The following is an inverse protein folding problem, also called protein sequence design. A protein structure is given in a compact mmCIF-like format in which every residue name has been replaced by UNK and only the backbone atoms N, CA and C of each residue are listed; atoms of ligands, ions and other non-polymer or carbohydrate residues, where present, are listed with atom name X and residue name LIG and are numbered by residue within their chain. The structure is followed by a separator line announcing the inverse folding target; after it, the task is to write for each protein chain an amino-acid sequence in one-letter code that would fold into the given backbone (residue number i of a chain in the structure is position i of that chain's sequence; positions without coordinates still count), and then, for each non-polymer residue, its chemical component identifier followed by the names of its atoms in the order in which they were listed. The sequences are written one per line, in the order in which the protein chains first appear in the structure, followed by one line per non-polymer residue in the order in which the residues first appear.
data_IF_277800580153
#
_entry.id   IF_277800580153
#
_cell.length_a   1.000
_cell.length_b   1.000
_cell.length_c   1.000
_cell.angle_alpha   90.00
_cell.angle_beta   90.00
_cell.angle_gamma   90.00
#
_symmetry.space_group_name_H-M   'P 1'
#
loop_
_entity.id
_entity.type
_entity.pdbx_description
1 polymer ?
#
# COMPACT_ATOMS: atom_id res chain seq x y z
N UNK A 1 26.43 4.82 16.12
CA UNK A 1 25.98 4.94 14.46
C UNK A 1 25.89 3.62 14.23
N UNK A 2 25.50 2.83 13.88
CA UNK A 2 25.39 1.49 13.13
C UNK A 2 26.47 1.27 11.60
N UNK A 3 26.80 0.61 11.38
CA UNK A 3 27.74 0.97 10.17
C UNK A 3 26.90 -0.13 9.36
N UNK A 4 26.95 -0.05 7.59
CA UNK A 4 26.18 -0.80 6.71
C UNK A 4 27.67 -1.13 5.43
N UNK A 5 27.65 -1.79 4.79
CA UNK A 5 28.86 -2.65 3.76
C UNK A 5 27.39 -1.78 2.70
N UNK A 6 28.43 -1.33 1.67
CA UNK A 6 27.81 -1.01 0.70
C UNK A 6 28.67 -1.77 -0.80
N UNK A 7 27.38 -2.30 -0.93
CA UNK A 7 27.48 -3.54 -2.24
C UNK A 7 27.47 -3.26 -3.97
N UNK A 8 28.79 -3.92 -4.73
CA UNK A 8 28.50 -3.71 -5.75
C UNK A 8 27.74 -4.52 -6.39
N UNK A 9 27.60 -3.98 -7.92
CA UNK A 9 26.58 -4.58 -9.25
C UNK A 9 27.11 -5.95 -8.88
N UNK A 10 28.40 -6.30 -8.63
CA UNK A 10 28.37 -7.98 -8.25
C UNK A 10 28.15 -8.70 -7.27
N UNK A 11 27.70 -8.01 -6.22
CA UNK A 11 27.30 -8.12 -4.59
C UNK A 11 28.47 -8.16 -3.75
N UNK A 12 30.01 -7.79 -4.38
CA UNK A 12 30.73 -7.65 -3.28
C UNK A 12 30.68 -6.37 -2.50
N UNK A 13 31.34 -6.25 -1.07
CA UNK A 13 31.39 -5.50 -0.51
C UNK A 13 32.54 -3.91 -1.06
N UNK A 14 32.31 -3.02 -1.11
CA UNK A 14 32.88 -1.66 -1.88
C UNK A 14 33.42 -1.09 -0.45
N UNK A 15 33.04 -0.95 0.29
CA UNK A 15 32.87 -0.15 1.49
C UNK A 15 32.16 -0.16 2.51
N UNK A 16 31.98 0.87 3.80
CA UNK A 16 31.47 0.63 4.61
C UNK A 16 30.84 2.35 4.83
N UNK A 17 29.64 2.40 5.36
CA UNK A 17 28.68 3.83 4.99
C UNK A 17 28.01 3.50 6.37
N UNK A 18 28.36 4.96 7.29
CA UNK A 18 27.53 5.06 8.69
C UNK A 18 26.42 5.26 8.25
N UNK A 19 25.36 4.93 9.22
CA UNK A 19 23.87 4.90 8.97
C UNK A 19 23.38 6.44 9.76
N UNK A 20 22.76 6.78 9.42
CA UNK A 20 21.87 7.52 10.05
C UNK A 20 21.55 7.86 11.18
N UNK A 21 20.61 8.46 12.36
CA UNK A 21 19.93 8.20 13.20
C UNK A 21 18.31 7.71 13.00
N UNK A 22 18.05 8.07 12.04
CA UNK A 22 16.65 7.58 11.50
C UNK A 22 16.35 5.77 11.90
N UNK A 23 17.78 5.01 11.52
CA UNK A 23 17.75 3.33 11.44
C UNK A 23 17.63 3.12 12.81
N UNK A 24 18.02 4.07 13.53
CA UNK A 24 18.36 3.71 15.41
C UNK A 24 16.61 3.96 16.43
N UNK A 25 15.67 4.32 15.13
CA UNK A 25 14.80 5.01 15.75
C UNK A 25 13.70 4.35 16.81
N UNK A 26 13.35 4.24 17.71
CA UNK A 26 12.19 3.50 18.29
C UNK A 26 10.75 2.75 17.38
N UNK A 27 11.19 1.10 17.70
CA UNK A 27 10.06 0.67 16.61
C UNK A 27 8.64 1.09 17.22
N UNK A 28 7.63 1.89 16.53
CA UNK A 28 6.43 2.39 17.38
C UNK A 28 5.44 1.93 16.33
N UNK A 29 4.40 0.88 15.97
CA UNK A 29 3.85 -0.07 15.35
C UNK A 29 2.04 0.94 15.26
N UNK A 30 2.00 1.63 16.17
CA UNK A 30 0.86 2.56 16.70
C UNK A 30 1.19 3.45 15.24
N UNK A 31 2.11 4.51 15.34
CA UNK A 31 2.08 5.34 14.72
C UNK A 31 2.06 5.21 13.23
N UNK A 32 3.13 4.27 12.85
CA UNK A 32 3.07 2.99 11.60
C UNK A 32 1.49 2.77 10.82
N UNK A 33 0.59 2.51 11.89
CA UNK A 33 -0.91 2.31 11.56
C UNK A 33 -1.09 3.08 11.34
N UNK A 34 -1.60 4.42 12.25
CA UNK A 34 -1.87 5.23 12.03
C UNK A 34 -1.70 6.12 10.67
N UNK A 35 -0.44 6.39 10.55
CA UNK A 35 0.03 7.50 9.47
C UNK A 35 -0.60 6.43 7.85
N UNK A 36 -0.35 5.41 8.01
CA UNK A 36 -0.83 3.82 7.08
C UNK A 36 -2.71 4.08 6.61
N UNK A 37 -3.35 3.77 7.68
CA UNK A 37 -5.24 4.12 7.79
C UNK A 37 -4.99 5.50 6.70
N UNK A 38 -4.66 6.43 7.39
CA UNK A 38 -4.73 7.43 7.04
C UNK A 38 -4.37 8.01 5.95
N UNK A 39 -3.49 7.60 5.07
CA UNK A 39 -2.86 7.57 4.06
C UNK A 39 -3.57 6.52 2.60
N UNK A 40 -4.24 5.88 3.38
CA UNK A 40 -5.76 4.74 2.60
C UNK A 40 -7.15 5.19 2.13
N UNK A 41 -7.09 6.29 3.47
CA UNK A 41 -8.16 7.01 3.54
C UNK A 41 -8.54 7.96 2.73
N UNK A 42 -7.49 8.75 2.35
CA UNK A 42 -6.88 10.09 1.69
C UNK A 42 -6.74 9.16 0.31
N UNK A 43 -7.00 8.26 -0.06
CA UNK A 43 -6.96 8.03 -1.11
C UNK A 43 -8.07 7.55 -2.08
N UNK A 44 -9.16 7.24 -0.83
CA UNK A 44 -10.50 6.20 -0.93
C UNK A 44 -11.20 7.03 -2.29
N UNK A 45 -11.86 6.76 -3.16
CA UNK A 45 -12.82 7.23 -4.02
C UNK A 45 -14.05 7.33 -3.40
N UNK A 46 -14.85 8.73 -3.31
CA UNK A 46 -15.79 8.85 -2.88
C UNK A 46 -17.19 8.16 -3.71
N UNK A 47 -18.16 7.23 -3.16
CA UNK A 47 -19.08 6.94 -3.90
C UNK A 47 -20.25 6.56 -2.99
N UNK A 48 -21.42 6.31 -3.81
CA UNK A 48 -22.79 6.80 -3.12
C UNK A 48 -24.05 6.30 -4.15
N UNK A 49 -25.16 5.76 -4.56
CA UNK A 49 -26.17 5.82 -5.40
C UNK A 49 -26.82 7.67 -5.13
N UNK A 50 -27.61 7.28 -6.66
CA UNK A 50 -28.12 8.77 -7.28
C UNK A 50 -28.90 9.08 -5.84
N UNK A 51 -29.28 10.00 -5.68
CA UNK A 51 -30.13 10.77 -4.47
C UNK A 51 -31.65 10.07 -4.72
N UNK A 52 -32.22 9.71 -5.57
CA UNK A 52 -33.49 9.66 -5.55
C UNK A 52 -33.66 7.97 -5.90
N UNK A 53 -32.72 7.59 -5.83
CA UNK A 53 -32.63 5.90 -5.92
C UNK A 53 -33.77 5.06 -5.27
N UNK A 54 -34.77 4.46 -6.01
CA UNK A 54 -35.84 3.40 -5.22
C UNK A 54 -36.93 4.72 -5.03
N UNK A 55 -36.98 5.79 -5.08
CA UNK A 55 -37.96 6.58 -4.74
C UNK A 55 -39.15 7.30 -6.23
N UNK A 56 -37.87 7.09 -7.27
CA UNK A 56 -38.79 7.85 -8.74
C UNK A 56 -40.02 7.02 -8.86
N UNK A 57 -40.96 6.52 -7.90
CA UNK A 57 -42.42 6.01 -8.45
C UNK A 57 -43.55 7.02 -8.14
N UNK A 58 -45.15 6.77 -8.03
CA UNK A 58 -45.60 7.88 -7.84
C UNK A 58 -46.65 6.44 -6.35
N UNK A 59 -45.87 6.47 -5.64
CA UNK A 59 -46.33 5.32 -4.93
C UNK A 59 -47.05 6.33 -3.65
N UNK A 60 -48.33 5.80 -3.26
CA UNK A 60 -48.75 5.91 -2.14
C UNK A 60 -49.58 5.30 -0.89
N UNK A 61 -49.58 5.64 0.02
CA UNK A 61 -50.58 5.01 0.82
C UNK A 61 -52.05 4.89 0.82
N UNK A 62 -52.90 3.86 0.71
CA UNK A 62 -53.79 3.62 0.85
C UNK A 62 -54.42 3.98 1.81
N UNK A 63 -54.18 4.21 3.05
CA UNK A 63 -55.06 4.65 4.16
C UNK A 63 -55.59 2.95 5.18
N UNK A 64 -56.21 2.89 6.19
CA UNK A 64 -56.60 1.82 6.74
C UNK A 64 -57.86 1.38 5.91
N UNK A 65 -58.50 0.21 6.09
CA UNK A 65 -59.43 -0.43 6.46
C UNK A 65 -59.63 -0.86 4.87
N UNK A 66 -58.78 -1.45 4.36
CA UNK A 66 -58.53 -2.50 3.05
C UNK A 66 -57.73 -3.60 3.18
N UNK A 67 -57.95 -3.95 4.67
CA UNK A 67 -57.12 -5.68 4.47
C UNK A 67 -55.54 -5.73 4.31
N UNK A 68 -54.70 -4.62 4.05
CA UNK A 68 -53.57 -5.03 4.02
C UNK A 68 -52.63 -3.73 4.52
N UNK A 69 -51.37 -3.97 4.64
CA UNK A 69 -50.37 -3.53 5.47
C UNK A 69 -50.04 -1.53 4.95
N UNK A 70 -50.32 -0.84 5.42
CA UNK A 70 -50.17 0.71 5.48
C UNK A 70 -48.80 1.14 5.04
N UNK A 71 -48.25 0.35 3.78
CA UNK A 71 -47.36 0.73 3.16
C UNK A 71 -47.38 1.30 1.69
N UNK A 72 -47.02 2.03 0.88
CA UNK A 72 -46.92 2.72 0.17
C UNK A 72 -46.91 2.05 -1.08
N UNK A 73 -47.97 1.96 -1.56
CA UNK A 73 -48.30 1.20 -2.93
C UNK A 73 -48.07 2.11 -4.45
N UNK A 74 -48.17 1.78 -5.52
CA UNK A 74 -47.80 2.37 -6.83
C UNK A 74 -49.32 2.21 -7.38
N UNK A 75 -49.80 3.85 -7.29
CA UNK A 75 -51.02 4.25 -7.54
C UNK A 75 -52.09 2.70 -8.29
N UNK A 76 -51.25 2.69 -10.06
CA UNK A 76 -52.23 1.12 -10.56
C UNK A 76 -52.25 0.04 -10.45
N UNK A 77 -51.48 -0.07 -8.86
CA UNK A 77 -51.39 -2.01 -8.77
C UNK A 77 -51.32 -1.74 -7.32
N UNK A 78 -50.89 -3.00 -6.79
CA UNK A 78 -51.11 -3.23 -5.78
C UNK A 78 -49.37 -3.82 -5.39
N UNK A 79 -48.50 -3.13 -6.15
CA UNK A 79 -47.24 -2.84 -5.42
C UNK A 79 -46.44 -1.98 -4.57
N UNK A 80 -45.97 -2.73 -3.66
CA UNK A 80 -44.85 -2.31 -2.74
C UNK A 80 -43.77 -0.86 -3.20
N UNK A 81 -43.69 0.41 -2.77
CA UNK A 81 -42.13 1.01 -3.59
C UNK A 81 -41.59 1.91 -2.08
N UNK A 82 -41.06 2.54 -2.75
CA UNK A 82 -40.40 3.84 -1.76
C UNK A 82 -39.94 3.31 -0.30
N UNK A 83 -40.51 2.19 0.25
CA UNK A 83 -39.35 1.56 1.65
C UNK A 83 -38.60 0.97 1.34
N UNK A 84 -37.60 0.56 2.40
CA UNK A 84 -36.42 -0.57 2.73
C UNK A 84 -36.82 -1.62 2.10
N UNK A 85 -37.51 -2.17 2.72
CA UNK A 85 -38.39 -3.47 2.76
C UNK A 85 -39.05 -3.89 1.60
N UNK A 86 -39.13 -2.95 0.27
CA UNK A 86 -39.79 -3.29 -0.73
C UNK A 86 -38.61 -3.43 -1.51
N UNK A 87 -39.20 -4.50 -3.03
CA UNK A 87 -37.93 -4.85 -3.68
C UNK A 87 -38.01 -3.61 -5.01
N UNK A 88 -36.68 -3.10 -4.88
CA UNK A 88 -36.70 -1.76 -5.66
C UNK A 88 -37.17 -0.70 -5.21
N UNK A 89 -37.28 -0.20 -3.81
CA UNK A 89 -37.49 0.20 -2.75
C UNK A 89 -36.19 1.14 -2.49
N UNK A 90 -35.91 2.19 -2.20
CA UNK A 90 -34.97 3.30 -1.34
C UNK A 90 -34.11 2.73 -0.21
N UNK A 91 -32.68 2.10 -0.32
CA UNK A 91 -32.47 1.61 1.23
C UNK A 91 -32.31 2.51 1.75
N UNK A 92 -32.69 1.97 2.85
CA UNK A 92 -32.48 2.82 4.43
C UNK A 92 -30.86 3.41 4.60
N UNK A 93 -30.48 4.43 4.62
CA UNK A 93 -29.18 4.78 4.96
C UNK A 93 -28.10 4.54 4.02
N UNK A 94 -28.32 5.05 2.85
CA UNK A 94 -27.22 4.58 1.62
C UNK A 94 -25.88 5.22 2.01
N UNK A 95 -24.54 5.31 1.36
CA UNK A 95 -23.10 5.63 1.72
C UNK A 95 -23.84 7.21 0.90
N UNK A 96 -23.73 8.20 1.31
CA UNK A 96 -23.65 9.50 0.74
C UNK A 96 -22.22 9.77 -0.20
N UNK A 97 -22.74 11.20 -0.90
CA UNK A 97 -21.14 11.32 -1.36
C UNK A 97 -20.74 12.42 -0.23
N UNK A 98 -21.72 13.46 0.09
CA UNK A 98 -21.50 13.97 1.21
C UNK A 98 -20.58 13.36 2.29
N UNK A 99 -20.14 12.45 2.58
CA UNK A 99 -19.45 11.72 3.54
C UNK A 99 -18.06 12.21 3.42
N UNK A 100 -17.65 13.06 4.69
CA UNK A 100 -16.32 12.78 4.71
C UNK A 100 -15.17 11.40 5.29
N UNK A 101 -14.20 11.05 4.71
CA UNK A 101 -13.76 9.74 4.78
C UNK A 101 -12.13 9.84 4.72
N UNK A 102 -11.81 11.39 4.69
CA UNK A 102 -10.53 11.68 4.60
C UNK A 102 -10.17 11.84 6.25
N UNK A 103 -8.75 11.55 6.56
CA UNK A 103 -8.18 11.21 7.93
C UNK A 103 -7.29 12.24 7.90
N UNK A 104 -7.44 13.13 8.86
CA UNK A 104 -5.98 14.17 9.16
C UNK A 104 -4.78 13.81 10.11
N UNK A 105 -3.63 13.55 9.75
CA UNK A 105 -2.84 13.44 10.59
C UNK A 105 -1.95 14.34 10.79
N UNK A 106 -0.98 14.43 11.85
CA UNK A 106 -0.33 15.66 12.09
C UNK A 106 1.33 15.27 11.47
N UNK A 107 1.85 16.58 10.64
CA UNK A 107 3.03 15.90 10.55
C UNK A 107 4.15 15.50 10.86
N UNK A 108 4.47 15.87 12.44
CA UNK A 108 4.99 15.47 13.11
C UNK A 108 5.01 13.79 13.64
N UNK A 109 4.03 13.69 13.61
CA UNK A 109 3.36 11.75 13.86
C UNK A 109 3.70 11.02 12.33
N UNK A 110 3.53 11.87 11.15
CA UNK A 110 3.99 11.54 10.17
C UNK A 110 5.43 11.07 9.62
N UNK A 111 6.07 11.98 10.22
CA UNK A 111 7.29 11.85 10.16
C UNK A 111 8.10 10.90 11.31
N UNK A 112 7.85 10.82 12.18
CA UNK A 112 8.05 9.66 13.36
C UNK A 112 7.65 8.83 12.60
N UNK A 113 6.56 8.16 11.84
CA UNK A 113 5.56 7.07 11.57
C UNK A 113 6.97 6.52 10.18
N UNK A 114 6.90 7.28 9.76
CA UNK A 114 8.00 7.50 8.44
C UNK A 114 9.62 6.52 9.13
N UNK A 115 10.05 7.73 10.04
CA UNK A 115 11.14 7.09 10.77
C UNK A 115 11.37 5.51 11.57
N UNK A 116 10.44 5.20 12.10
CA UNK A 116 10.03 4.14 12.48
C UNK A 116 10.12 3.04 11.77
N UNK A 117 9.42 3.29 11.03
CA UNK A 117 8.99 2.19 9.73
C UNK A 117 10.81 2.16 9.04
N UNK A 118 11.44 3.12 8.48
CA UNK A 118 12.79 3.00 8.31
C UNK A 118 13.69 2.06 9.26
N UNK A 119 13.35 2.79 10.45
CA UNK A 119 14.30 1.42 11.22
C UNK A 119 13.83 -0.04 11.44
N UNK A 120 12.21 -0.45 11.29
CA UNK A 120 12.05 -1.34 11.18
C UNK A 120 12.41 -2.59 10.07
N UNK A 121 13.18 -1.74 8.57
CA UNK A 121 13.58 -2.06 7.39
C UNK A 121 15.25 -2.76 8.28
N UNK A 122 15.81 -2.08 8.67
CA UNK A 122 17.15 -2.57 9.40
C UNK A 122 16.99 -3.83 9.98
N UNK A 123 15.78 -4.30 11.00
CA UNK A 123 15.65 -5.21 11.77
C UNK A 123 15.59 -6.63 10.96
N UNK A 124 16.30 -7.21 11.12
CA UNK A 124 16.30 -9.10 10.30
C UNK A 124 14.70 -9.78 10.92
N UNK A 125 14.88 -9.94 12.26
CA UNK A 125 13.66 -10.56 13.00
C UNK A 125 12.22 -10.17 12.41
N UNK A 126 11.95 -8.53 12.17
CA UNK A 126 10.53 -8.08 11.88
C UNK A 126 10.36 -8.65 9.89
N UNK A 127 11.57 -8.36 9.47
CA UNK A 127 11.23 -8.69 7.91
C UNK A 127 11.29 -9.80 7.58
N UNK A 128 11.54 -10.81 8.79
CA UNK A 128 11.24 -12.22 8.20
C UNK A 128 10.46 -12.94 8.78
N UNK A 129 9.59 -12.03 10.12
CA UNK A 129 8.45 -12.40 10.68
C UNK A 129 7.01 -11.63 9.83
N UNK A 130 7.42 -10.81 8.92
CA UNK A 130 6.66 -10.21 7.79
C UNK A 130 6.28 -11.72 6.49
N UNK A 131 7.28 -12.43 6.49
CA UNK A 131 7.15 -13.57 5.57
C UNK A 131 8.44 -12.82 4.20
N UNK A 132 9.36 -11.95 4.32
CA UNK A 132 10.30 -12.28 3.46
C UNK A 132 11.22 -13.29 3.51
N UNK A 133 11.66 -14.04 2.36
CA UNK A 133 13.15 -14.74 1.88
C UNK A 133 14.31 -14.08 1.47
N UNK A 134 15.18 -14.02 2.62
CA UNK A 134 16.51 -13.55 2.17
C UNK A 134 17.70 -13.96 2.94
N UNK A 135 18.41 -14.36 2.72
CA UNK A 135 19.83 -14.51 3.41
C UNK A 135 21.22 -13.31 3.38
N UNK A 136 20.43 -11.75 3.43
CA UNK A 136 21.51 -11.15 3.57
C UNK A 136 21.38 -10.18 4.51
N UNK A 137 22.60 -9.79 5.46
CA UNK A 137 23.00 -8.52 6.03
C UNK A 137 22.16 -7.80 6.12
N UNK A 138 20.78 -6.95 6.75
CA UNK A 138 20.84 -5.96 6.68
C UNK A 138 21.04 -4.27 7.55
N UNK A 139 20.77 -3.62 6.93
CA UNK A 139 20.39 -2.47 5.55
C UNK A 139 20.97 -3.04 4.73
N UNK A 140 20.39 -3.40 3.22
CA UNK A 140 21.22 -3.09 2.00
C UNK A 140 21.60 -2.12 1.12
N UNK A 141 22.69 -2.02 1.45
CA UNK A 141 22.85 -0.48 1.07
C UNK A 141 23.73 -0.71 -0.79
N UNK A 142 23.42 -0.45 -1.76
CA UNK A 142 23.66 -0.48 -3.47
C UNK A 142 24.71 0.71 -3.13
N UNK A 143 25.80 0.59 -4.24
CA UNK A 143 26.56 1.51 -4.93
C UNK A 143 25.41 2.55 -5.92
N UNK A 144 25.76 3.69 -6.12
CA UNK A 144 25.09 4.73 -6.73
C UNK A 144 24.87 4.18 -8.50
N UNK A 145 26.09 3.03 -8.85
CA UNK A 145 26.19 2.84 -10.38
C UNK A 145 24.69 2.02 -10.08
N UNK A 146 23.80 1.33 -9.50
CA UNK A 146 23.10 0.48 -9.84
C UNK A 146 21.58 1.45 -10.02
N UNK A 147 21.58 2.47 -9.53
CA UNK A 147 21.02 3.55 -10.27
C UNK A 147 20.71 3.53 -12.00
N UNK A 148 21.84 3.68 -12.86
CA UNK A 148 22.15 3.88 -13.94
C UNK A 148 21.46 2.19 -14.78
N UNK A 149 21.38 1.19 -14.05
CA UNK A 149 20.74 0.01 -14.56
C UNK A 149 19.41 0.13 -15.38
N UNK A 150 19.59 0.18 -16.61
CA UNK A 150 18.71 0.58 -17.46
C UNK A 150 17.82 -1.10 -18.06
N UNK A 151 18.68 -2.03 -17.70
CA UNK A 151 18.21 -3.78 -18.06
C UNK A 151 17.26 -4.61 -17.03
N UNK A 152 16.71 -4.78 -17.41
CA UNK A 152 15.65 -5.63 -16.07
C UNK A 152 17.00 -7.03 -15.73
N UNK A 153 17.37 -7.32 -16.94
CA UNK A 153 18.53 -8.48 -16.48
C UNK A 153 19.82 -8.20 -15.35
N UNK A 154 20.36 -6.88 -15.67
CA UNK A 154 21.16 -6.09 -14.73
C UNK A 154 20.44 -6.26 -13.24
N UNK A 155 19.20 -5.78 -13.34
CA UNK A 155 18.71 -6.17 -11.75
C UNK A 155 18.82 -7.31 -11.48
N UNK A 156 17.97 -8.10 -12.29
CA UNK A 156 18.29 -9.82 -11.47
C UNK A 156 19.37 -9.97 -11.06
N UNK A 157 20.35 -9.77 -12.36
CA UNK A 157 21.64 -10.35 -11.46
C UNK A 157 22.35 -9.61 -10.10
N UNK A 158 21.84 -8.58 -10.18
CA UNK A 158 22.44 -7.79 -8.93
C UNK A 158 21.87 -8.86 -8.03
N UNK A 159 20.11 -8.97 -7.58
CA UNK A 159 19.58 -9.25 -7.07
C UNK A 159 19.39 -10.96 -6.59
N UNK A 160 20.38 -11.29 -7.66
CA UNK A 160 20.89 -12.79 -7.25
C UNK A 160 22.50 -12.72 -6.55
N UNK A 161 23.09 -11.91 -6.89
CA UNK A 161 24.61 -11.57 -6.02
C UNK A 161 24.21 -11.40 -4.62
N UNK A 162 23.13 -10.69 -4.34
CA UNK A 162 22.71 -10.25 -3.45
C UNK A 162 22.15 -11.31 -2.34
N UNK A 163 21.70 -12.39 -3.14
CA UNK A 163 20.85 -13.55 -2.60
C UNK A 163 19.29 -13.28 -2.24
N UNK A 164 18.94 -12.40 -2.75
CA UNK A 164 17.81 -11.24 -2.53
C UNK A 164 16.20 -11.78 -3.16
N UNK A 165 17.06 -12.78 -4.39
CA UNK A 165 15.69 -12.54 -5.69
C UNK A 165 15.20 -13.54 -5.33
N UNK A 166 15.16 -14.78 -4.24
CA UNK A 166 14.38 -15.62 -4.10
C UNK A 166 12.75 -14.66 -3.17
N UNK A 167 13.17 -13.79 -2.32
CA UNK A 167 11.48 -12.93 -2.31
C UNK A 167 10.84 -12.07 -3.71
N UNK A 168 11.57 -12.31 -4.62
CA UNK A 168 10.81 -11.76 -6.14
C UNK A 168 10.56 -12.99 -6.81
N UNK A 169 10.69 -14.13 -6.40
CA UNK A 169 10.12 -15.36 -7.20
C UNK A 169 9.29 -15.44 -6.37
N UNK A 170 9.37 -15.62 -4.89
CA UNK A 170 7.75 -15.70 -3.82
C UNK A 170 6.69 -14.79 -4.33
N UNK A 171 7.04 -13.56 -4.54
CA UNK A 171 5.92 -12.75 -4.95
C UNK A 171 5.76 -13.16 -6.45
N UNK A 172 6.17 -13.64 -7.43
CA UNK A 172 5.82 -14.01 -8.75
C UNK A 172 4.70 -15.39 -8.75
N UNK A 173 5.44 -16.37 -7.64
CA UNK A 173 4.31 -17.32 -7.37
C UNK A 173 3.23 -17.15 -6.62
N UNK A 174 3.29 -16.49 -5.90
CA UNK A 174 1.93 -15.74 -4.78
C UNK A 174 1.20 -15.32 -5.28
N UNK A 175 1.04 -14.91 -6.48
CA UNK A 175 0.22 -14.45 -7.77
C UNK A 175 -0.90 -14.99 -8.09
N UNK A 176 -2.30 -15.14 -7.59
CA UNK A 176 -3.21 -15.88 -6.98
C UNK A 176 -4.42 -14.57 -7.94
N UNK A 177 -5.61 -15.12 -8.03
CA UNK A 177 -7.11 -14.66 -8.32
C UNK A 177 -7.57 -14.16 -6.94
N UNK A 178 -7.44 -12.62 -7.05
CA UNK A 178 -8.32 -12.38 -5.45
C UNK A 178 -9.69 -13.25 -5.26
N UNK A 179 -10.17 -13.01 -4.19
CA UNK A 179 -11.22 -13.87 -3.73
C UNK A 179 -12.03 -12.69 -3.21
N UNK A 180 -13.51 -12.84 -3.59
CA UNK A 180 -15.05 -12.23 -3.59
C UNK A 180 -14.75 -11.11 -5.10
N UNK A 181 -15.80 -10.50 -4.76
CA UNK A 181 -16.33 -9.47 -5.80
C UNK A 181 -15.16 -8.44 -6.59
N UNK A 182 -14.29 -8.24 -6.04
CA UNK A 182 -13.33 -7.10 -6.43
C UNK A 182 -12.36 -7.87 -8.00
N UNK A 183 -12.58 -9.03 -8.08
CA UNK A 183 -12.32 -9.88 -9.07
C UNK A 183 -13.14 -8.99 -10.74
N UNK A 184 -14.62 -8.56 -10.37
CA UNK A 184 -14.90 -7.88 -11.19
C UNK A 184 -15.31 -6.60 -11.86
N UNK A 185 -14.44 -5.88 -10.83
CA UNK A 185 -14.01 -4.00 -10.89
C UNK A 185 -12.39 -4.12 -10.53
N UNK A 186 -12.28 -4.85 -11.77
CA UNK A 186 -10.79 -4.73 -12.84
C UNK A 186 -9.07 -4.99 -11.41
N UNK A 187 -9.74 -5.73 -10.42
CA UNK A 187 -8.94 -5.74 -9.33
C UNK A 187 -8.94 -7.61 -9.49
N UNK A 188 -8.68 -8.44 -10.28
CA UNK A 188 -8.51 -9.53 -10.67
C UNK A 188 -7.79 -10.15 -9.97
N UNK A 189 -6.28 -9.84 -10.03
CA UNK A 189 -5.62 -10.72 -9.53
C UNK A 189 -4.89 -9.95 -8.17
N UNK A 190 -3.84 -10.75 -7.24
CA UNK A 190 -3.56 -10.27 -5.69
C UNK A 190 -1.89 -10.90 -5.87
N UNK A 191 -0.82 -9.72 -5.87
CA UNK A 191 0.38 -10.30 -5.54
C UNK A 191 0.90 -9.82 -4.34
N UNK A 192 1.68 -10.48 -3.53
CA UNK A 192 2.51 -9.97 -2.41
C UNK A 192 3.05 -9.28 -2.61
N UNK A 193 3.38 -8.30 -1.50
CA UNK A 193 4.87 -7.12 -1.79
C UNK A 193 6.06 -8.18 -1.79
N UNK A 194 6.89 -7.05 -2.60
CA UNK A 194 8.25 -7.76 -2.32
C UNK A 194 9.82 -6.81 -2.00
N UNK A 195 10.28 -6.31 -2.16
CA UNK A 195 11.34 -5.70 -2.26
C UNK A 195 11.00 -4.14 -2.34
N UNK A 196 11.20 -3.19 -1.99
CA UNK A 196 11.26 -1.76 -1.91
C UNK A 196 12.54 -1.08 -2.46
N UNK A 197 12.98 -0.86 -3.52
CA UNK A 197 14.18 -0.04 -4.11
C UNK A 197 14.11 1.83 -3.44
N UNK A 198 15.06 2.02 -3.03
CA UNK A 198 15.06 3.51 -2.60
C UNK A 198 16.30 3.71 -3.02
N UNK A 199 15.85 4.68 -4.17
CA UNK A 199 16.83 5.44 -4.93
C UNK A 199 17.04 7.35 -4.39
N UNK A 200 18.39 7.60 -4.66
CA UNK A 200 18.21 9.47 -4.62
C UNK A 200 17.92 9.79 -5.69
N UNK A 201 18.10 9.19 -7.16
CA UNK A 201 17.63 10.10 -8.33
C UNK A 201 17.51 8.68 -9.25
N UNK A 202 16.45 9.21 -10.02
CA UNK A 202 16.42 8.24 -11.17
C UNK A 202 17.17 8.71 -12.73
N UNK A 203 18.05 7.38 -13.10
CA UNK A 203 18.59 7.56 -14.00
C UNK A 203 18.00 6.48 -15.02
N UNK A 204 16.97 5.84 -14.92
CA UNK A 204 16.51 4.77 -15.86
C UNK A 204 15.64 3.65 -14.65
N UNK A 205 16.36 3.10 -13.70
CA UNK A 205 16.09 2.19 -12.67
C UNK A 205 14.51 1.74 -12.48
N UNK A 206 13.70 2.99 -12.32
CA UNK A 206 12.30 2.78 -12.28
C UNK A 206 11.64 2.37 -13.49
N UNK A 207 12.19 2.15 -14.59
CA UNK A 207 12.31 1.35 -15.95
C UNK A 207 12.74 0.25 -15.86
N UNK A 208 13.71 -0.27 -15.67
CA UNK A 208 14.18 -1.95 -15.22
C UNK A 208 13.41 -2.78 -14.60
N UNK A 209 13.30 -1.82 -13.30
CA UNK A 209 12.90 -2.59 -12.27
C UNK A 209 11.13 -2.81 -11.86
N UNK A 210 10.44 -1.79 -12.63
CA UNK A 210 9.25 -2.00 -12.88
C UNK A 210 7.82 -3.38 -13.27
N UNK A 211 8.87 -3.92 -13.83
CA UNK A 211 8.07 -5.35 -14.81
C UNK A 211 8.48 -6.62 -13.80
N UNK A 212 9.31 -6.17 -12.43
CA UNK A 212 9.51 -7.37 -11.38
C UNK A 212 8.34 -7.38 -10.52
N UNK A 213 8.03 -8.33 -10.13
CA UNK A 213 6.88 -9.28 -9.55
C UNK A 213 7.00 -8.80 -7.84
N UNK A 214 6.51 -7.77 -7.40
CA UNK A 214 6.20 -6.84 -6.09
C UNK A 214 7.18 -6.29 -6.05
N UNK A 215 8.10 -5.57 -6.49
CA UNK A 215 9.14 -5.07 -6.44
C UNK A 215 8.42 -3.47 -6.68
N UNK A 216 9.06 -2.36 -5.62
CA UNK A 216 8.58 -0.93 -6.15
C UNK A 216 9.27 -0.11 -5.74
N UNK A 217 10.04 0.77 -6.79
CA UNK A 217 10.94 1.62 -6.82
C UNK A 217 10.49 2.89 -6.47
N UNK A 218 11.15 3.97 -5.10
CA UNK A 218 10.96 4.96 -5.19
C UNK A 218 11.98 6.00 -4.69
N UNK A 219 12.02 7.17 -4.84
CA UNK A 219 12.72 8.34 -4.82
C UNK A 219 12.69 8.75 -3.34
N UNK A 220 13.82 8.76 -2.66
CA UNK A 220 13.62 9.58 -1.15
C UNK A 220 13.11 10.20 -0.44
N UNK A 221 13.05 11.30 -1.38
CA UNK A 221 12.20 12.59 -1.14
C UNK A 221 10.73 12.58 -1.01
N UNK A 222 10.20 11.11 -1.85
CA UNK A 222 9.19 10.71 -2.13
C UNK A 222 8.11 9.64 -1.42
N UNK A 223 9.20 8.44 -0.11
CA UNK A 223 9.00 7.87 0.87
C UNK A 223 7.71 8.04 1.19
N UNK A 224 6.92 7.08 1.32
CA UNK A 224 5.71 7.21 2.72
C UNK A 224 5.58 5.61 3.30
N UNK A 225 5.16 5.81 4.78
CA UNK A 225 4.90 4.33 5.68
C UNK A 225 4.40 3.66 5.14
N UNK A 226 3.19 3.91 4.31
CA UNK A 226 2.58 2.57 3.43
C UNK A 226 3.48 2.15 2.42
N UNK A 227 4.35 2.32 1.77
CA UNK A 227 5.28 1.91 0.75
C UNK A 227 6.37 1.20 1.90
N UNK A 228 6.70 1.49 3.07
CA UNK A 228 7.60 0.69 3.75
C UNK A 228 6.93 -0.29 4.82
N UNK A 229 5.43 -0.09 5.21
CA UNK A 229 4.75 -1.47 6.24
C UNK A 229 3.69 -1.29 5.19
N UNK A 230 3.31 -2.10 4.43
CA UNK A 230 2.35 -2.24 3.29
C UNK A 230 1.24 -3.00 3.99
N UNK A 231 0.20 -2.74 3.98
CA UNK A 231 -0.89 -2.80 5.20
C UNK A 231 -0.81 -3.03 6.62
N UNK A 232 -0.16 -1.50 6.80
CA UNK A 232 -0.07 -1.64 8.27
C UNK A 232 1.06 -2.64 9.41
N UNK A 233 1.72 -3.57 8.22
CA UNK A 233 2.69 -4.01 9.12
C UNK A 233 4.16 -3.94 8.24
N UNK A 234 5.13 -3.51 9.79
CA UNK A 234 6.19 -2.97 9.41
C UNK A 234 7.44 -3.69 8.65
N UNK A 235 8.48 -3.70 8.51
CA UNK A 235 9.65 -4.62 8.13
C UNK A 235 9.42 -5.10 6.75
N UNK A 236 9.29 -4.12 5.71
CA UNK A 236 9.64 -4.41 4.16
C UNK A 236 11.30 -4.72 3.40
N UNK A 237 11.46 -5.14 3.28
CA UNK A 237 12.61 -5.87 2.72
C UNK A 237 13.20 -4.78 1.84
N UNK A 238 14.15 -3.84 2.24
CA UNK A 238 14.61 -2.73 1.18
C UNK A 238 15.60 -2.84 0.59
N UNK A 239 16.49 -2.16 -0.50
CA UNK A 239 17.81 -2.07 -0.76
C UNK A 239 17.60 -0.21 -0.74
N UNK A 240 18.45 -0.20 0.04
CA UNK A 240 18.89 1.49 -0.43
C UNK A 240 20.25 1.84 -1.16
N UNK A 241 20.40 3.21 -1.68
CA UNK A 241 21.14 3.62 -2.27
C UNK A 241 22.07 4.11 -1.41
N UNK A 242 23.36 4.60 -1.89
CA UNK A 242 24.22 5.20 -1.09
C UNK A 242 23.89 7.14 -1.24
N UNK A 243 23.91 7.14 -2.20
CA UNK A 243 22.78 8.74 -2.29
C UNK A 243 21.86 9.03 -1.81
N UNK A 244 20.61 7.69 -1.83
CA UNK A 244 19.91 7.85 -0.95
C UNK A 244 19.72 7.93 0.79
N UNK A 245 20.44 7.01 1.30
CA UNK A 245 21.09 7.23 2.66
C UNK A 245 21.72 8.37 2.97
N UNK A 246 22.74 8.76 1.92
CA UNK A 246 22.98 10.29 2.50
C UNK A 246 21.77 11.52 2.74
N UNK A 247 20.93 11.62 1.85
CA UNK A 247 19.76 12.34 1.83
C UNK A 247 18.79 11.98 3.07
N UNK A 248 18.80 11.21 3.53
CA UNK A 248 17.94 10.80 5.04
C UNK A 248 18.80 11.27 6.24
N UNK A 249 20.23 11.45 5.85
CA UNK A 249 21.40 11.74 6.79
C UNK A 249 21.77 13.54 6.80
N UNK A 250 20.95 13.98 6.11
CA UNK A 250 21.23 15.98 5.79
C UNK A 250 19.26 16.09 6.83
N UNK A 251 18.83 15.63 6.67
CA UNK A 251 17.41 15.76 6.89
C UNK A 251 17.17 15.67 8.67
#
# INVERSE_FOLDING_TARGET
MSKAKIMDITGASKGDIELPAVFDEMYRPDLIKKAVLAAQANRLQVYGPTPYAGMQTSAANWGPGRGVARVPRIKTGNRVARISQARGGRKAHPPKVEKDYSEKINKKERYKAINSAIAATANPELVRNRGHRFDAELPIVADDEFQDIKTIKGVIGFMEAINVYDDVIRAKNGKHIRAGGGKRRGRKYKKPKSLLIVIGEDNGIVRAARNLSGVDVINVNRLNAELLAPGTHAGRLAIWTESAIKVLGEE
#
